data_IF_920260680796
#
_entry.id   IF_920260680796
#
_cell.length_a   1.000
_cell.length_b   1.000
_cell.length_c   1.000
_cell.angle_alpha   90.00
_cell.angle_beta   90.00
_cell.angle_gamma   90.00
#
_symmetry.space_group_name_H-M   'P 1'
#
loop_
_entity.id
_entity.type
_entity.pdbx_description
1 polymer ?
#
# COMPACT_ATOMS: atom_id res chain seq x y z
N UNK A 1 0.85 -13.35 -0.76
CA UNK A 1 1.53 -12.85 0.56
C UNK A 1 0.39 -13.08 1.55
N UNK A 2 0.60 -12.94 2.72
CA UNK A 2 -0.84 -12.97 3.47
C UNK A 2 -0.68 -11.91 4.87
N UNK A 3 -1.45 -11.18 4.88
CA UNK A 3 -1.28 -9.88 5.45
C UNK A 3 -1.80 -10.03 7.07
N UNK A 4 -1.13 -9.74 8.09
CA UNK A 4 -1.18 -10.42 9.45
C UNK A 4 -0.43 -9.35 9.97
N UNK A 5 -0.47 -7.65 9.93
CA UNK A 5 0.36 -6.68 10.50
C UNK A 5 1.75 -7.61 11.34
N UNK A 6 1.84 -7.97 12.93
CA UNK A 6 3.05 -8.61 13.24
C UNK A 6 2.84 -9.93 13.03
N UNK A 7 2.69 -10.50 12.32
CA UNK A 7 2.04 -12.06 12.30
C UNK A 7 2.08 -12.50 10.69
N UNK A 8 2.33 -11.45 9.70
CA UNK A 8 2.52 -11.50 8.25
C UNK A 8 3.26 -12.81 8.01
N UNK A 9 3.09 -13.12 6.67
CA UNK A 9 3.46 -14.35 6.05
C UNK A 9 3.53 -14.11 4.37
N UNK A 10 5.02 -15.09 3.90
CA UNK A 10 5.17 -14.97 2.55
C UNK A 10 5.05 -16.55 1.78
N UNK A 11 4.24 -16.62 0.65
CA UNK A 11 3.81 -17.74 0.33
C UNK A 11 5.24 -18.14 -0.35
N UNK A 12 5.89 -18.97 -0.67
CA UNK A 12 6.35 -19.50 -2.00
C UNK A 12 5.70 -20.33 -3.14
N UNK A 13 5.28 -19.67 -4.01
CA UNK A 13 4.92 -20.44 -5.12
C UNK A 13 4.97 -21.63 -5.83
N UNK A 14 6.77 -21.83 -6.13
CA UNK A 14 7.32 -23.15 -5.96
C UNK A 14 7.06 -24.48 -5.33
N UNK A 15 7.37 -23.96 -4.20
CA UNK A 15 7.55 -24.94 -2.90
C UNK A 15 6.42 -25.14 -2.11
N UNK A 16 5.45 -24.07 -2.31
CA UNK A 16 4.08 -24.20 -1.86
C UNK A 16 4.04 -23.77 0.05
N UNK A 17 5.62 -23.47 0.20
CA UNK A 17 5.69 -23.40 1.64
C UNK A 17 5.27 -21.84 1.98
N UNK A 18 4.78 -21.87 3.47
CA UNK A 18 4.92 -20.47 3.74
C UNK A 18 5.73 -19.67 5.51
N UNK A 19 6.24 -18.94 4.79
CA UNK A 19 7.75 -18.51 5.91
C UNK A 19 6.95 -17.06 6.58
N UNK A 20 7.06 -16.99 8.02
CA UNK A 20 6.86 -15.68 8.56
C UNK A 20 8.21 -14.73 8.18
N UNK A 21 7.23 -13.14 8.39
CA UNK A 21 7.84 -12.29 8.35
C UNK A 21 7.94 -11.49 9.51
N UNK A 22 8.34 -12.37 10.60
CA UNK A 22 8.31 -11.73 11.82
C UNK A 22 9.07 -12.70 12.82
N UNK A 23 10.27 -12.32 13.69
CA UNK A 23 11.30 -12.89 14.60
C UNK A 23 10.80 -14.02 15.12
N UNK A 24 11.25 -15.40 15.07
CA UNK A 24 10.97 -16.20 15.56
C UNK A 24 11.97 -16.77 16.06
N UNK A 25 12.09 -16.80 17.61
CA UNK A 25 13.62 -16.91 18.11
C UNK A 25 14.22 -18.33 17.96
N UNK A 26 13.68 -19.69 17.74
CA UNK A 26 13.77 -20.66 17.50
C UNK A 26 13.99 -21.15 15.52
N UNK A 27 13.39 -20.31 14.81
CA UNK A 27 13.44 -20.13 13.51
C UNK A 27 14.16 -19.31 12.73
N UNK A 28 15.44 -18.77 13.53
CA UNK A 28 15.78 -17.21 11.79
C UNK A 28 16.01 -17.96 10.80
N UNK A 29 16.09 -19.28 10.51
CA UNK A 29 16.68 -19.58 9.17
C UNK A 29 15.47 -19.40 8.10
N UNK A 30 13.93 -19.56 8.64
CA UNK A 30 13.12 -19.48 8.00
C UNK A 30 12.41 -18.09 7.68
N UNK A 31 12.48 -17.08 8.66
CA UNK A 31 12.73 -15.62 8.96
C UNK A 31 13.33 -14.80 7.87
N UNK A 32 14.86 -15.62 7.29
CA UNK A 32 15.50 -14.74 6.82
C UNK A 32 15.27 -15.31 5.19
N UNK A 33 14.52 -16.57 5.43
CA UNK A 33 14.35 -17.17 3.72
C UNK A 33 12.47 -16.13 3.43
N UNK A 34 12.16 -16.28 4.21
CA UNK A 34 10.71 -15.36 3.91
C UNK A 34 11.43 -13.33 3.72
N UNK A 35 12.20 -13.01 4.77
CA UNK A 35 12.94 -11.69 3.96
C UNK A 35 13.43 -11.81 2.48
N UNK A 36 13.99 -13.17 1.87
CA UNK A 36 14.63 -13.54 0.68
C UNK A 36 13.57 -13.06 -0.59
N UNK A 37 12.43 -13.81 0.31
CA UNK A 37 11.46 -14.29 -0.90
C UNK A 37 10.79 -12.47 -0.70
N UNK A 38 10.73 -12.03 0.10
CA UNK A 38 10.01 -10.34 0.07
C UNK A 38 10.82 -9.47 -0.57
N UNK A 39 12.54 -9.69 -0.75
CA UNK A 39 13.03 -8.66 -1.66
C UNK A 39 13.14 -9.25 -2.68
N UNK A 40 12.59 -10.30 -3.16
CA UNK A 40 12.52 -10.31 -4.88
C UNK A 40 10.99 -10.22 -5.27
N UNK A 41 10.17 -9.79 -4.16
CA UNK A 41 9.16 -8.78 -4.74
C UNK A 41 9.02 -7.68 -5.29
N UNK A 42 9.82 -7.08 -3.81
CA UNK A 42 10.00 -5.58 -3.85
C UNK A 42 11.07 -5.39 -4.77
N UNK A 43 12.02 -6.36 -5.69
CA UNK A 43 13.08 -6.32 -6.57
C UNK A 43 11.95 -6.16 -7.58
N UNK A 44 10.95 -7.10 -8.15
CA UNK A 44 10.12 -6.87 -9.28
C UNK A 44 8.98 -5.85 -9.29
N UNK A 45 8.69 -5.36 -8.09
CA UNK A 45 7.78 -3.92 -7.93
C UNK A 45 8.36 -2.98 -8.45
N UNK A 46 10.24 -2.74 -8.13
CA UNK A 46 10.92 -1.67 -8.27
C UNK A 46 11.02 -1.89 -9.86
N UNK A 47 11.23 -3.33 -10.48
CA UNK A 47 11.34 -3.38 -12.11
C UNK A 47 10.44 -2.57 -12.58
N UNK A 48 9.17 -2.72 -12.56
CA UNK A 48 7.67 -2.59 -13.08
C UNK A 48 7.57 -0.91 -12.62
N UNK A 49 8.08 -0.41 -11.88
CA UNK A 49 8.66 1.07 -12.21
C UNK A 49 9.93 1.78 -12.75
N UNK A 50 10.49 0.78 -13.74
CA UNK A 50 11.85 1.54 -14.41
C UNK A 50 12.65 1.38 -13.40
N UNK A 51 13.16 1.15 -12.17
CA UNK A 51 14.03 1.01 -11.44
C UNK A 51 14.54 -0.43 -10.74
N UNK A 52 16.11 0.11 -11.39
CA UNK A 52 17.05 -1.36 -11.40
C UNK A 52 16.84 -1.08 -9.65
N UNK A 53 17.31 -2.25 -9.52
CA UNK A 53 17.64 -2.83 -8.04
C UNK A 53 18.82 -3.74 -7.84
N UNK A 54 19.92 -2.89 -7.66
CA UNK A 54 21.37 -3.27 -7.88
C UNK A 54 21.34 -4.08 -6.50
N UNK A 55 21.07 -3.70 -5.02
CA UNK A 55 21.36 -4.62 -3.63
C UNK A 55 19.56 -4.74 -3.41
N UNK A 56 19.23 -6.66 -3.94
CA UNK A 56 18.29 -6.79 -3.51
C UNK A 56 18.13 -7.39 -1.84
N UNK A 57 18.97 -7.04 -0.89
CA UNK A 57 18.67 -7.52 0.08
C UNK A 57 18.71 -5.75 1.27
N UNK A 58 18.72 -4.58 0.26
CA UNK A 58 18.62 -3.81 1.18
C UNK A 58 17.45 -3.43 1.02
N UNK A 59 16.41 -4.12 1.64
CA UNK A 59 14.73 -4.18 1.69
C UNK A 59 14.74 -2.65 2.18
N UNK A 60 14.80 -1.96 3.13
CA UNK A 60 13.85 -0.50 3.98
C UNK A 60 14.63 0.28 2.97
N UNK A 61 15.71 0.16 2.26
CA UNK A 61 16.39 1.75 1.55
C UNK A 61 15.45 1.71 0.01
N UNK A 62 15.52 0.24 -0.91
CA UNK A 62 14.59 -0.04 -1.47
C UNK A 62 13.48 -0.09 -1.54
N UNK A 63 12.64 -0.07 -0.64
CA UNK A 63 11.38 0.61 -0.40
C UNK A 63 10.83 2.16 -0.25
N UNK A 64 11.52 2.87 0.44
CA UNK A 64 11.83 3.79 0.41
C UNK A 64 12.26 4.48 -0.83
N UNK A 65 13.37 4.37 -1.59
CA UNK A 65 13.63 4.85 -2.84
C UNK A 65 11.87 4.43 -4.03
N UNK A 66 11.58 3.50 -3.49
CA UNK A 66 10.50 3.18 -4.59
C UNK A 66 9.14 4.44 -4.28
N UNK A 67 8.88 4.30 -3.18
CA UNK A 67 7.72 5.51 -2.47
C UNK A 67 8.09 6.79 -2.89
N UNK A 68 9.57 6.89 -2.87
CA UNK A 68 9.86 8.33 -2.97
C UNK A 68 9.70 8.81 -4.93
N UNK A 69 9.99 7.81 -5.45
CA UNK A 69 9.60 7.24 -6.82
C UNK A 69 8.19 7.67 -7.08
N UNK A 70 7.08 6.92 -6.64
CA UNK A 70 5.74 7.19 -6.80
C UNK A 70 5.75 8.22 -6.31
N UNK A 71 5.84 9.18 -5.52
CA UNK A 71 5.30 10.13 -4.72
C UNK A 71 5.72 11.48 -5.77
N UNK A 72 7.04 11.74 -5.86
CA UNK A 72 7.67 11.91 -6.78
C UNK A 72 6.93 12.45 -8.52
N UNK A 73 7.02 11.35 -8.98
CA UNK A 73 5.97 10.93 -10.57
C UNK A 73 4.10 11.46 -10.31
N UNK A 74 4.05 11.58 -8.99
CA UNK A 74 2.61 12.51 -9.28
C UNK A 74 2.47 13.99 -9.43
N UNK A 75 3.64 14.79 -9.00
CA UNK A 75 3.75 16.11 -9.08
C UNK A 75 3.60 16.88 -10.38
N UNK A 76 4.04 16.01 -11.75
CA UNK A 76 3.78 16.83 -13.03
C UNK A 76 3.03 16.40 -14.13
N UNK A 77 1.83 16.11 -13.33
CA UNK A 77 0.67 15.83 -14.38
C UNK A 77 -0.55 16.38 -14.00
N UNK A 78 -0.02 17.87 -13.95
CA UNK A 78 -2.10 18.72 -14.23
C UNK A 78 -2.09 18.52 -15.69
N UNK A 79 -2.54 17.17 -16.06
CA UNK A 79 -3.50 16.87 -17.52
C UNK A 79 -3.60 15.10 -17.21
N UNK A 80 -4.98 14.86 -16.42
CA UNK A 80 -5.58 13.83 -16.79
C UNK A 80 -5.15 12.41 -17.05
N UNK A 81 -4.32 11.85 -16.59
CA UNK A 81 -3.91 10.37 -17.00
C UNK A 81 -4.29 9.14 -15.68
N UNK A 82 -5.06 8.93 -16.23
CA UNK A 82 -5.26 7.41 -15.69
C UNK A 82 -4.24 6.73 -15.58
N UNK A 83 -3.61 6.51 -14.15
CA UNK A 83 -2.51 5.41 -13.77
C UNK A 83 -1.23 4.84 -14.78
N UNK A 84 -0.57 5.65 -16.13
CA UNK A 84 0.68 4.61 -16.96
C UNK A 84 0.86 3.89 -15.74
N UNK A 85 0.42 2.71 -15.08
CA UNK A 85 1.15 1.41 -15.10
C UNK A 85 1.79 1.22 -16.35
N UNK A 86 2.85 0.86 -16.74
CA UNK A 86 3.42 0.34 -18.12
C UNK A 86 2.78 -0.81 -17.95
N UNK A 87 2.00 -1.07 -19.20
CA UNK A 87 1.21 -1.93 -19.85
C UNK A 87 2.35 -3.05 -19.60
N UNK A 88 2.68 -3.82 -18.79
CA UNK A 88 3.64 -5.17 -19.11
C UNK A 88 2.23 -6.22 -18.84
N UNK A 89 2.46 -6.29 -20.48
CA UNK A 89 1.79 -7.84 -21.08
C UNK A 89 2.23 -8.91 -20.27
N UNK A 90 1.47 -8.61 -19.05
CA UNK A 90 1.14 -10.22 -17.73
C UNK A 90 0.37 -11.48 -18.54
N UNK A 91 1.68 -12.32 -18.94
CA UNK A 91 1.14 -13.61 -19.01
C UNK A 91 -0.16 -14.34 -17.70
N UNK A 92 -0.73 -14.21 -18.52
CA UNK A 92 -2.19 -14.61 -17.57
C UNK A 92 -1.67 -16.03 -16.96
N UNK A 93 -1.48 -15.88 -15.27
CA UNK A 93 -1.36 -17.36 -14.97
C UNK A 93 -2.61 -17.53 -13.40
N UNK A 94 -3.81 -17.77 -13.66
CA UNK A 94 -4.22 -17.51 -12.47
C UNK A 94 -5.22 -16.34 -12.05
N UNK A 95 -6.48 -16.54 -11.91
CA UNK A 95 -7.58 -15.22 -11.82
C UNK A 95 -7.43 -14.84 -10.14
N UNK A 96 -6.90 -13.46 -9.87
CA UNK A 96 -7.08 -13.13 -8.99
C UNK A 96 -7.84 -11.63 -9.46
N UNK A 97 -9.15 -11.57 -8.92
CA UNK A 97 -10.14 -10.17 -9.53
C UNK A 97 -9.53 -9.26 -8.07
N UNK A 98 -8.86 -8.39 -8.76
CA UNK A 98 -8.54 -7.14 -7.70
C UNK A 98 -9.56 -6.34 -8.63
N UNK A 99 -11.15 -6.36 -7.46
CA UNK A 99 -12.06 -5.55 -8.12
C UNK A 99 -11.58 -4.03 -7.26
N UNK A 100 -11.04 -3.33 -8.45
CA UNK A 100 -10.54 -2.03 -7.76
C UNK A 100 -12.05 -1.04 -7.37
N UNK A 101 -12.31 -1.18 -6.13
CA UNK A 101 -13.47 -0.94 -5.50
C UNK A 101 -12.88 1.43 -5.81
N UNK A 102 -13.95 1.57 -6.62
CA UNK A 102 -13.70 3.12 -6.99
C UNK A 102 -14.39 3.72 -5.80
N UNK A 103 -13.38 4.54 -5.26
CA UNK A 103 -14.24 5.32 -4.08
C UNK A 103 -14.31 6.86 -4.95
N UNK A 104 -15.83 6.98 -5.15
CA UNK A 104 -16.70 8.09 -5.95
C UNK A 104 -16.04 9.34 -5.02
N UNK A 105 -15.25 10.01 -5.37
CA UNK A 105 -15.18 11.55 -5.31
C UNK A 105 -15.99 12.79 -5.34
N UNK A 106 -16.95 12.91 -3.98
CA UNK A 106 -18.25 13.88 -4.11
C UNK A 106 -17.56 15.17 -3.24
N UNK A 107 -17.26 15.94 -4.07
CA UNK A 107 -17.03 17.52 -3.53
C UNK A 107 -18.18 18.22 -4.49
N UNK A 108 -19.02 18.77 -3.50
CA UNK A 108 -19.56 20.07 -4.03
C UNK A 108 -20.38 21.25 -3.07
N UNK A 109 -19.79 22.41 -3.08
CA UNK A 109 -20.01 23.41 -2.13
C UNK A 109 -21.12 24.02 -2.36
N UNK A 110 -20.92 24.61 -1.01
CA UNK A 110 -21.79 25.69 0.14
C UNK A 110 -23.43 26.23 -1.44
N UNK A 111 -24.34 26.51 -0.14
CA UNK A 111 -24.72 27.69 -0.52
C UNK A 111 -25.71 28.18 1.48
N UNK A 112 -25.73 29.40 1.20
CA UNK A 112 -26.07 30.15 2.30
C UNK A 112 -27.77 30.52 2.69
N UNK A 113 -28.42 30.75 4.00
CA UNK A 113 -29.30 31.42 4.37
C UNK A 113 -30.68 30.72 4.47
N UNK A 114 -31.31 30.82 5.30
CA UNK A 114 -32.19 31.50 6.70
C UNK A 114 -32.15 31.39 7.42
N UNK A 115 -32.17 32.24 8.93
CA UNK A 115 -33.04 32.23 9.94
C UNK A 115 -34.04 31.03 10.78
N UNK A 116 -33.57 31.75 12.04
CA UNK A 116 -34.68 31.72 12.79
C UNK A 116 -35.64 30.70 14.01
N UNK A 117 -34.60 30.50 15.24
CA UNK A 117 -35.29 31.03 16.32
C UNK A 117 -34.64 30.10 17.68
N UNK A 118 -34.72 31.28 18.84
CA UNK A 118 -34.88 31.70 19.85
C UNK A 118 -33.76 30.62 20.95
N UNK A 119 -33.49 31.39 21.74
CA UNK A 119 -32.42 31.70 22.64
C UNK A 119 -33.06 31.25 23.91
N UNK A 120 -32.58 30.21 25.15
CA UNK A 120 -32.56 30.90 26.76
C UNK A 120 -31.93 29.63 27.51
N UNK A 121 -31.37 29.75 28.81
CA UNK A 121 -30.19 30.19 29.42
C UNK A 121 -29.10 28.76 29.69
N UNK A 122 -28.20 28.77 30.38
CA UNK A 122 -27.04 27.92 31.15
C UNK A 122 -27.61 28.24 32.46
N UNK A 123 -27.85 26.96 33.32
CA UNK A 123 -28.08 27.35 35.00
C UNK A 123 -27.24 26.03 35.54
N UNK A 124 -26.49 26.68 36.19
CA UNK A 124 -24.98 26.47 37.43
C UNK A 124 -26.05 26.25 38.12
N UNK A 125 -25.78 25.09 38.90
CA UNK A 125 -26.06 24.67 40.01
C UNK A 125 -24.93 23.36 40.59
N UNK A 126 -24.55 23.17 41.74
CA UNK A 126 -23.43 22.43 42.34
C UNK A 126 -24.72 21.85 43.24
N UNK A 127 -24.17 20.63 43.35
CA UNK A 127 -24.79 19.18 44.59
C UNK A 127 -23.20 18.65 44.95
#
# INVERSE_FOLDING_TARGET
MFFFGSKSTIKDPILEETYPLYGMTRNREKFEEGISLLNKNISQLRWSFGITTKRVGRTLFNLQDLLLHIVSGRHDSSTDSVLQIPSISCRNVGNVDITLHKCAERNDEFNQENESSKVDPPSICRC
#
